data_IF_861050867604
#
_entry.id   IF_861050867604
#
_cell.length_a   1.000
_cell.length_b   1.000
_cell.length_c   1.000
_cell.angle_alpha   90.00
_cell.angle_beta   90.00
_cell.angle_gamma   90.00
#
_symmetry.space_group_name_H-M   'P 1'
#
loop_
_entity.id
_entity.type
_entity.pdbx_description
1 polymer ?
#
# COMPACT_ATOMS: atom_id res chain seq x y z
N UNK A 1 4.41 8.48 -4.01
CA UNK A 1 5.15 7.03 -4.29
C UNK A 1 4.22 6.18 -4.96
N UNK A 2 5.26 5.49 -6.25
CA UNK A 2 3.88 5.43 -7.14
C UNK A 2 3.36 3.45 -6.03
N UNK A 3 2.26 3.23 -6.82
CA UNK A 3 2.10 2.28 -6.15
C UNK A 3 2.34 0.93 -6.18
N UNK A 4 3.01 1.01 -7.88
CA UNK A 4 4.06 -0.85 -7.87
C UNK A 4 5.39 -0.44 -6.74
N UNK A 5 5.66 0.82 -6.91
CA UNK A 5 6.72 0.34 -5.77
C UNK A 5 6.52 0.15 -4.09
N UNK A 6 5.33 0.59 -4.11
CA UNK A 6 4.86 0.14 -2.74
C UNK A 6 4.29 -1.06 -2.35
N UNK A 7 3.91 -1.57 -3.37
CA UNK A 7 3.66 -2.86 -3.57
C UNK A 7 4.62 -3.80 -3.25
N UNK A 8 5.77 -3.39 -4.57
CA UNK A 8 7.03 -4.49 -4.35
C UNK A 8 7.50 -4.08 -2.70
N UNK A 9 7.35 -3.35 -2.19
CA UNK A 9 8.05 -3.00 -1.00
C UNK A 9 7.82 -3.63 0.37
N UNK A 10 5.95 -3.97 -0.09
CA UNK A 10 5.17 -4.34 1.19
C UNK A 10 5.53 -6.21 0.75
N UNK A 11 5.81 -6.41 -0.58
CA UNK A 11 5.87 -8.23 -0.25
C UNK A 11 7.35 -8.24 0.31
N UNK A 12 8.12 -7.50 -0.04
CA UNK A 12 9.69 -8.08 0.54
C UNK A 12 9.52 -7.89 2.11
N UNK A 13 8.48 -7.11 2.71
CA UNK A 13 7.93 -7.49 4.15
C UNK A 13 6.99 -8.37 4.19
N UNK A 14 6.71 -9.60 3.73
CA UNK A 14 6.25 -10.20 3.96
C UNK A 14 4.84 -10.10 4.08
N UNK A 15 4.24 -9.03 3.52
CA UNK A 15 3.05 -9.08 3.43
C UNK A 15 2.01 -9.74 1.94
N UNK A 16 0.36 -9.95 2.30
CA UNK A 16 -0.24 -10.73 1.68
C UNK A 16 -0.73 -9.61 0.91
N UNK A 17 -1.74 -9.90 -0.40
CA UNK A 17 -2.42 -8.98 -1.18
C UNK A 17 -3.59 -9.91 -1.14
N UNK A 18 -4.63 -9.27 -1.02
CA UNK A 18 -6.03 -10.18 -1.10
C UNK A 18 -6.65 -10.08 -2.64
N UNK A 19 -6.65 -11.04 -3.12
CA UNK A 19 -7.12 -11.16 -5.11
C UNK A 19 -8.35 -10.41 -4.64
N UNK A 20 -9.27 -10.37 -4.17
CA UNK A 20 -10.74 -9.63 -4.61
C UNK A 20 -10.71 -8.40 -3.85
N UNK A 21 -10.28 -7.42 -5.11
CA UNK A 21 -9.94 -6.20 -5.43
C UNK A 21 -11.69 -6.11 -5.64
N UNK A 22 -11.74 -4.71 -5.03
CA UNK A 22 -13.01 -3.48 -4.95
C UNK A 22 -12.42 -2.20 -5.90
N UNK A 23 -13.00 -3.01 -6.73
CA UNK A 23 -13.21 -1.70 -7.71
C UNK A 23 -14.43 -0.16 -7.56
N UNK A 24 -13.75 0.71 -6.87
CA UNK A 24 -14.41 1.98 -5.93
C UNK A 24 -15.61 2.64 -7.21
N UNK A 25 -16.57 2.82 -6.79
CA UNK A 25 -17.49 2.99 -8.03
C UNK A 25 -17.18 4.66 -8.36
N UNK A 26 -17.14 4.57 -9.76
CA UNK A 26 -17.12 5.73 -10.73
C UNK A 26 -15.50 6.37 -10.77
N UNK A 27 -14.53 5.42 -10.14
CA UNK A 27 -13.20 6.53 -10.02
C UNK A 27 -12.10 5.39 -10.28
N UNK A 28 -12.43 4.29 -11.03
CA UNK A 28 -11.38 3.51 -11.62
C UNK A 28 -10.57 3.08 -10.41
N UNK A 29 -10.24 3.27 -9.13
CA UNK A 29 -9.29 2.43 -8.49
C UNK A 29 -10.06 1.40 -7.78
N UNK A 30 -8.94 0.54 -7.52
CA UNK A 30 -9.20 -0.80 -7.16
C UNK A 30 -8.56 -0.86 -6.14
N UNK A 31 -9.37 -1.32 -5.23
CA UNK A 31 -8.50 -1.13 -3.03
C UNK A 31 -8.34 -2.74 -3.34
N UNK A 32 -7.11 -2.62 -2.65
CA UNK A 32 -6.59 -4.34 -2.52
C UNK A 32 -6.54 -3.90 -0.82
N UNK A 33 -6.46 -5.19 0.00
CA UNK A 33 -6.31 -5.75 1.39
C UNK A 33 -4.98 -6.08 1.57
N UNK A 34 -4.10 -5.40 1.86
CA UNK A 34 -2.97 -6.64 2.50
C UNK A 34 -2.96 -6.67 3.75
N UNK A 35 -2.73 -7.53 4.00
CA UNK A 35 -2.47 -8.65 4.93
C UNK A 35 -0.48 -8.82 5.46
N UNK A 36 -0.66 -8.37 6.96
CA UNK A 36 0.51 -8.54 7.59
C UNK A 36 0.04 -9.53 8.82
N UNK A 37 0.65 -10.72 9.48
CA UNK A 37 0.61 -10.90 10.72
C UNK A 37 -0.43 -10.77 11.74
N UNK A 38 -1.70 -10.98 11.04
CA UNK A 38 -2.80 -10.76 11.38
C UNK A 38 -3.59 -9.36 11.01
N UNK A 39 -2.71 -8.34 11.03
CA UNK A 39 -3.17 -7.38 10.61
C UNK A 39 -3.75 -6.92 8.92
N UNK A 40 -4.27 -6.26 8.84
CA UNK A 40 -4.36 -5.80 7.46
C UNK A 40 -4.99 -4.34 7.12
N UNK A 41 -4.84 -3.83 5.81
CA UNK A 41 -4.88 -2.40 5.62
C UNK A 41 -5.12 -2.36 4.13
N UNK A 42 -6.19 -1.31 4.16
CA UNK A 42 -6.30 -1.24 2.00
C UNK A 42 -5.96 -0.37 2.01
N UNK A 43 -5.30 -0.71 0.38
CA UNK A 43 -4.56 0.57 0.19
C UNK A 43 -5.33 0.73 -1.65
N UNK A 44 -5.38 1.58 -2.37
CA UNK A 44 -5.85 1.78 -3.68
C UNK A 44 -4.24 1.52 -4.80
N UNK A 45 -4.43 -0.18 -4.53
CA UNK A 45 -3.36 -0.19 -5.75
C UNK A 45 -2.92 -0.90 -7.16
N UNK A 46 -4.38 -0.27 -7.20
CA UNK A 46 -4.80 -1.20 -8.89
C UNK A 46 -4.01 -0.22 -10.04
N UNK A 47 -3.53 0.87 -9.80
CA UNK A 47 -2.72 1.23 -11.31
C UNK A 47 -1.20 1.38 -10.44
N UNK A 48 -0.59 0.56 -11.90
CA UNK A 48 1.16 0.78 -11.62
C UNK A 48 1.45 2.17 -11.82
N UNK A 49 1.55 2.37 -12.49
CA UNK A 49 1.20 4.41 -12.58
C UNK A 49 0.39 5.54 -11.56
N UNK A 50 -0.17 5.39 -10.65
CA UNK A 50 -0.92 5.94 -9.86
C UNK A 50 0.09 5.96 -8.94
N UNK A 51 -0.09 7.44 -7.82
CA UNK A 51 1.11 8.29 -7.20
C UNK A 51 0.10 7.94 -5.95
N UNK A 52 0.61 7.59 -5.09
CA UNK A 52 -0.27 7.22 -3.58
C UNK A 52 0.13 8.09 -2.67
N UNK A 53 -0.52 8.97 -2.39
CA UNK A 53 -0.52 9.84 -1.01
C UNK A 53 0.17 9.22 -0.19
N UNK A 54 1.58 10.31 0.36
CA UNK A 54 2.13 10.40 1.47
C UNK A 54 1.08 9.47 2.94
N UNK A 55 -0.07 10.15 3.10
CA UNK A 55 -0.80 10.20 4.21
C UNK A 55 -1.22 8.72 4.20
N UNK A 56 -1.66 8.24 2.82
CA UNK A 56 -2.23 6.91 2.68
C UNK A 56 -1.42 5.77 3.02
N UNK A 57 0.20 5.84 2.73
CA UNK A 57 1.21 5.11 2.67
C UNK A 57 1.44 5.09 4.08
N UNK A 58 1.75 6.45 4.86
CA UNK A 58 2.04 6.31 5.91
C UNK A 58 1.33 5.77 7.22
N UNK A 59 -0.35 5.82 6.87
CA UNK A 59 -1.44 4.81 7.75
C UNK A 59 -1.65 3.31 7.28
N UNK A 60 -1.40 3.15 5.75
CA UNK A 60 -1.07 1.64 5.57
C UNK A 60 0.19 1.09 6.05
N UNK A 61 0.83 1.48 6.77
CA UNK A 61 2.15 1.20 7.20
C UNK A 61 1.82 1.14 9.13
N UNK A 62 1.44 1.56 9.54
CA UNK A 62 0.92 1.81 10.25
C UNK A 62 -0.40 1.04 11.06
N UNK A 63 -0.97 0.70 10.22
CA UNK A 63 -1.91 -0.34 10.08
C UNK A 63 -1.35 -2.00 9.91
N UNK A 64 -0.25 -2.23 9.40
CA UNK A 64 0.38 -3.17 9.26
C UNK A 64 1.60 -3.59 9.84
N UNK A 65 1.69 -2.94 11.17
CA UNK A 65 2.72 -2.51 12.18
C UNK A 65 4.43 -1.99 11.34
N UNK A 66 3.89 -1.92 10.28
CA UNK A 66 5.60 -1.08 9.68
C UNK A 66 6.21 -0.08 9.75
N UNK A 67 7.56 0.21 9.96
CA UNK A 67 7.98 1.51 9.74
C UNK A 67 8.27 1.87 8.59
N UNK A 68 7.39 3.14 8.51
CA UNK A 68 6.99 3.61 7.30
C UNK A 68 7.91 4.49 7.05
N UNK A 69 9.92 4.86 8.00
CA UNK A 69 10.72 5.37 7.54
C UNK A 69 11.63 4.83 6.80
N UNK A 70 11.49 3.69 6.67
CA UNK A 70 12.25 2.33 6.12
C UNK A 70 11.60 2.27 4.21
N UNK A 71 11.45 3.25 4.26
CA UNK A 71 10.17 3.10 2.80
C UNK A 71 11.44 3.49 1.64
N UNK A 72 11.61 3.22 0.27
CA UNK A 72 12.60 3.51 -0.33
C UNK A 72 11.71 5.41 -0.99
N UNK A 73 12.50 6.29 -1.27
CA UNK A 73 12.52 7.10 -1.98
C UNK A 73 12.34 8.58 -1.19
N UNK A 74 11.74 9.38 -1.14
CA UNK A 74 11.84 10.30 -0.21
C UNK A 74 10.41 10.45 0.42
N UNK A 75 9.59 9.29 0.31
CA UNK A 75 8.62 9.22 1.84
C UNK A 75 9.28 8.75 2.73
N UNK A 76 10.56 7.75 2.66
CA UNK A 76 11.50 7.17 3.50
C UNK A 76 12.33 8.01 4.66
N UNK A 77 12.66 9.31 4.00
CA UNK A 77 13.40 10.28 4.29
C UNK A 77 13.24 11.47 5.14
N UNK A 78 12.45 11.31 5.65
CA UNK A 78 11.42 12.58 6.11
C UNK A 78 11.36 12.43 7.51
#
# INVERSE_FOLDING_TARGET
MESATFRKWLAERGCRFDQHEHEERGHGQVIVTVHREGRKAEVPLGGSRQVLDARVVRQACEELGLDWSRLPGPEGRV
#
